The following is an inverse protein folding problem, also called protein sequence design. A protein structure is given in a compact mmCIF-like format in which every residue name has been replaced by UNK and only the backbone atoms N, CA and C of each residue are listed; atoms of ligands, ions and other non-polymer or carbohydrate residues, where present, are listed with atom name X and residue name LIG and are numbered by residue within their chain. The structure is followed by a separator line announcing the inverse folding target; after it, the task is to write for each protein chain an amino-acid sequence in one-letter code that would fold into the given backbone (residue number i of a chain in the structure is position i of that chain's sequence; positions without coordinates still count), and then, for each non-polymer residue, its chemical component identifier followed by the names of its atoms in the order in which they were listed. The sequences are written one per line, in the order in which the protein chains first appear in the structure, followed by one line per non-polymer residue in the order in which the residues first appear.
data_IF_982887941605
#
_entry.id   IF_982887941605
#
_cell.length_a   1.000
_cell.length_b   1.000
_cell.length_c   1.000
_cell.angle_alpha   90.00
_cell.angle_beta   90.00
_cell.angle_gamma   90.00
#
_symmetry.space_group_name_H-M   'P 1'
#
loop_
_entity.id
_entity.type
_entity.pdbx_description
1 polymer ?
#
# COMPACT_ATOMS: atom_id res chain seq x y z
N UNK A 1 18.12 -3.63 5.23
CA UNK A 1 18.49 -3.05 4.40
C UNK A 1 19.94 -2.74 5.01
N UNK A 2 21.23 -2.65 3.84
CA UNK A 2 22.33 -2.61 3.91
C UNK A 2 22.98 -0.89 4.24
N UNK A 3 23.47 -0.67 5.28
CA UNK A 3 24.10 0.56 5.95
C UNK A 3 25.39 0.40 5.24
N UNK A 4 26.21 1.62 4.58
CA UNK A 4 27.81 1.79 4.85
C UNK A 4 27.96 3.14 5.13
N UNK A 5 28.65 2.57 6.08
CA UNK A 5 29.69 3.74 6.79
C UNK A 5 31.07 3.99 6.43
N UNK A 6 31.84 5.00 6.93
CA UNK A 6 33.35 5.09 6.68
C UNK A 6 33.52 5.47 7.68
N UNK A 7 34.99 5.19 8.40
CA UNK A 7 35.72 5.92 9.64
C UNK A 7 37.03 5.93 8.98
N UNK A 8 37.06 7.66 9.67
CA UNK A 8 38.77 7.73 9.59
C UNK A 8 39.78 7.20 10.49
N UNK A 9 40.57 6.45 10.41
CA UNK A 9 41.21 6.10 11.41
C UNK A 9 42.75 6.87 11.62
N UNK A 10 42.90 7.94 10.94
CA UNK A 10 43.42 9.13 11.11
C UNK A 10 43.33 10.05 12.37
N UNK A 11 42.02 10.48 12.41
CA UNK A 11 41.35 11.02 13.44
C UNK A 11 41.59 10.29 14.90
N UNK A 12 42.28 11.16 16.00
CA UNK A 12 42.45 10.44 17.30
C UNK A 12 41.26 10.36 17.90
N UNK A 13 40.52 11.28 17.80
CA UNK A 13 38.95 9.89 18.10
C UNK A 13 38.37 9.14 17.86
N UNK A 14 38.93 8.07 16.04
CA UNK A 14 38.92 6.64 16.05
C UNK A 14 39.81 6.03 16.31
N UNK A 15 41.04 6.35 16.40
CA UNK A 15 42.14 5.34 17.13
C UNK A 15 41.94 4.07 17.73
N UNK A 16 41.13 4.67 18.58
CA UNK A 16 40.82 3.39 19.65
C UNK A 16 39.84 2.50 18.78
N UNK A 17 38.85 2.75 18.36
CA UNK A 17 37.42 2.23 17.33
C UNK A 17 38.32 1.01 16.40
N UNK A 18 39.52 1.95 15.56
CA UNK A 18 40.22 1.14 14.73
C UNK A 18 41.48 -0.15 14.84
N UNK A 19 41.78 0.20 16.35
CA UNK A 19 42.51 -0.90 16.78
C UNK A 19 41.65 -1.81 16.98
N UNK A 20 40.41 -1.38 18.05
CA UNK A 20 39.20 -2.45 18.85
C UNK A 20 39.25 -3.55 17.28
N UNK A 21 38.69 -2.88 16.16
CA UNK A 21 38.65 -3.98 14.99
C UNK A 21 39.59 -4.12 14.02
N UNK A 22 40.87 -4.53 14.73
CA UNK A 22 42.29 -4.93 14.24
C UNK A 22 42.22 -4.06 12.95
N UNK A 23 42.52 -2.63 12.32
CA UNK A 23 42.48 -2.25 10.97
C UNK A 23 44.28 -1.98 11.27
N UNK A 24 44.76 -3.19 10.28
CA UNK A 24 46.19 -2.96 10.00
C UNK A 24 46.82 -2.47 8.68
N UNK A 25 45.85 -1.96 8.36
CA UNK A 25 46.33 -1.24 6.60
C UNK A 25 44.95 -0.37 5.91
N UNK A 26 44.55 0.45 4.81
CA UNK A 26 43.89 1.24 3.94
C UNK A 26 44.03 0.52 2.80
N UNK A 27 42.92 0.81 2.31
CA UNK A 27 41.37 0.68 2.69
C UNK A 27 41.13 -0.17 3.10
N UNK A 28 39.99 -0.68 4.16
CA UNK A 28 40.08 -2.48 5.02
C UNK A 28 38.82 -1.87 5.03
N UNK A 29 37.78 -2.94 4.22
CA UNK A 29 35.94 -3.18 4.16
C UNK A 29 35.97 -4.36 5.29
N UNK A 30 35.20 -4.10 6.13
CA UNK A 30 34.62 -5.13 7.44
C UNK A 30 32.99 -5.25 7.15
N UNK A 31 32.11 -6.04 6.94
CA UNK A 31 31.44 -6.19 6.97
C UNK A 31 30.86 -6.60 8.59
N UNK A 32 29.81 -5.92 8.78
CA UNK A 32 29.18 -6.28 10.17
C UNK A 32 27.87 -6.41 9.95
N UNK A 33 27.59 -7.76 10.91
CA UNK A 33 26.33 -8.41 11.11
C UNK A 33 25.75 -8.30 12.29
N UNK A 34 24.08 -7.78 12.73
CA UNK A 34 23.24 -8.17 13.98
C UNK A 34 23.08 -9.75 13.63
N UNK A 35 23.06 -10.12 14.54
CA UNK A 35 23.08 -11.61 15.22
C UNK A 35 22.14 -11.44 16.28
N UNK A 36 20.85 -12.28 16.41
CA UNK A 36 19.99 -12.80 17.50
C UNK A 36 20.09 -14.11 18.05
N UNK A 37 20.28 -14.54 19.15
CA UNK A 37 20.63 -15.90 19.55
C UNK A 37 19.08 -16.22 19.92
N UNK A 38 18.73 -17.47 20.24
CA UNK A 38 17.56 -18.12 20.40
C UNK A 38 17.04 -17.50 21.51
N UNK A 39 18.08 -16.62 22.75
CA UNK A 39 17.18 -16.05 24.09
C UNK A 39 17.51 -14.88 23.77
N UNK A 40 17.43 -14.19 22.74
CA UNK A 40 17.20 -12.54 22.21
C UNK A 40 18.03 -11.98 22.46
N UNK A 41 19.02 -12.68 23.03
CA UNK A 41 20.71 -11.53 23.22
C UNK A 41 21.18 -11.47 21.57
N UNK A 42 21.49 -10.07 21.70
CA UNK A 42 21.90 -9.35 20.74
C UNK A 42 23.41 -9.45 20.51
N UNK A 43 24.51 -9.48 19.41
CA UNK A 43 25.28 -9.27 19.52
C UNK A 43 25.45 -9.40 17.95
N UNK A 44 26.89 -9.22 17.48
CA UNK A 44 27.80 -8.17 16.33
C UNK A 44 28.41 -9.32 15.53
N UNK A 45 28.33 -9.78 14.49
CA UNK A 45 29.79 -10.68 13.92
C UNK A 45 30.23 -9.61 12.95
N UNK A 46 31.50 -9.56 12.90
CA UNK A 46 32.26 -8.66 12.18
C UNK A 46 33.65 -9.55 11.38
N UNK A 47 33.24 -9.41 10.24
CA UNK A 47 33.90 -10.17 8.79
C UNK A 47 34.64 -9.16 8.19
N UNK A 48 36.03 -9.45 7.47
CA UNK A 48 36.98 -9.16 6.49
C UNK A 48 35.92 -9.37 4.85
N UNK A 49 36.23 -8.74 4.18
CA UNK A 49 35.90 -8.21 2.90
C UNK A 49 37.13 -8.23 2.06
N UNK A 50 37.32 -9.87 1.91
CA UNK A 50 38.32 -10.38 0.72
C UNK A 50 38.33 -10.45 -0.72
N UNK A 51 37.18 -9.84 -1.01
CA UNK A 51 36.60 -10.25 -2.81
C UNK A 51 37.07 -8.33 -3.26
N UNK A 52 36.40 -9.00 -4.65
CA UNK A 52 36.99 -7.95 -5.71
C UNK A 52 36.45 -6.55 -5.10
N UNK A 53 37.45 -5.29 -5.05
CA UNK A 53 36.94 -3.99 -5.01
C UNK A 53 36.36 -3.37 -6.12
N UNK A 54 35.18 -3.78 -6.45
CA UNK A 54 34.47 -3.66 -7.60
C UNK A 54 32.98 -3.02 -6.75
N UNK A 55 32.27 -1.99 -7.28
CA UNK A 55 30.80 -2.43 -6.49
C UNK A 55 30.13 -3.20 -6.80
N UNK A 56 30.17 -3.98 -8.21
CA UNK A 56 29.32 -5.19 -8.18
C UNK A 56 29.30 -6.29 -7.43
N UNK A 57 30.30 -6.65 -7.23
CA UNK A 57 31.25 -7.42 -6.62
C UNK A 57 30.67 -7.18 -4.86
N UNK A 58 31.04 -6.27 -4.51
CA UNK A 58 30.82 -5.75 -3.03
C UNK A 58 29.06 -5.55 -2.72
N UNK A 59 28.12 -4.76 -3.37
CA UNK A 59 26.94 -5.09 -3.75
C UNK A 59 25.74 -6.67 -3.50
N UNK A 60 26.84 -7.69 -4.26
CA UNK A 60 26.50 -8.98 -4.63
C UNK A 60 26.85 -9.37 -3.31
N UNK A 61 28.13 -9.44 -2.76
CA UNK A 61 28.30 -9.39 -1.02
C UNK A 61 27.54 -9.60 -0.23
N UNK A 62 27.31 -7.58 -0.47
CA UNK A 62 26.36 -7.86 0.88
C UNK A 62 25.31 -8.28 0.73
N UNK A 63 24.33 -8.40 -0.26
CA UNK A 63 23.01 -8.96 -0.71
C UNK A 63 23.14 -10.39 -0.32
N UNK A 64 23.94 -11.14 -0.23
CA UNK A 64 24.32 -12.33 0.11
C UNK A 64 24.49 -12.86 1.59
N UNK A 65 25.02 -11.63 2.46
CA UNK A 65 25.38 -12.06 3.97
C UNK A 65 24.17 -11.05 4.50
N UNK A 66 23.01 -10.32 3.90
CA UNK A 66 21.81 -9.79 4.60
C UNK A 66 21.27 -10.99 5.15
N UNK A 67 21.13 -10.41 6.35
CA UNK A 67 19.21 -11.09 6.72
C UNK A 67 18.14 -11.74 6.20
N UNK A 68 17.32 -12.72 6.36
CA UNK A 68 16.26 -12.50 5.95
C UNK A 68 15.08 -13.21 6.52
N UNK A 69 14.51 -12.44 6.93
CA UNK A 69 13.14 -13.02 7.45
C UNK A 69 12.25 -13.73 6.77
N UNK A 70 11.97 -13.46 5.47
CA UNK A 70 11.29 -14.25 4.12
C UNK A 70 11.64 -15.40 4.13
N UNK A 71 10.24 -16.28 5.04
CA UNK A 71 10.14 -17.40 4.60
C UNK A 71 9.06 -17.77 3.09
N UNK A 72 9.74 -18.69 2.58
CA UNK A 72 9.38 -19.27 1.36
C UNK A 72 8.81 -20.80 1.78
N UNK A 73 6.97 -20.24 1.44
CA UNK A 73 5.76 -20.81 1.23
C UNK A 73 5.63 -21.46 -0.03
N UNK A 74 4.99 -22.99 0.25
CA UNK A 74 4.62 -24.16 -0.88
C UNK A 74 3.14 -23.99 -0.20
N UNK A 75 2.81 -24.86 -1.43
CA UNK A 75 1.07 -25.37 -1.40
C UNK A 75 1.23 -26.28 0.22
N UNK A 76 1.80 -26.88 0.61
CA UNK A 76 1.56 -27.71 1.75
C UNK A 76 1.88 -26.80 3.36
N UNK A 77 2.68 -25.82 3.08
CA UNK A 77 2.95 -25.06 4.09
C UNK A 77 2.17 -23.84 4.68
N UNK A 78 1.10 -23.40 3.34
CA UNK A 78 0.36 -22.16 3.19
C UNK A 78 0.00 -21.54 4.34
N UNK A 79 -1.36 -22.80 4.93
CA UNK A 79 -1.80 -23.05 5.41
C UNK A 79 -1.58 -22.15 7.30
N UNK A 80 -0.32 -22.97 7.40
CA UNK A 80 1.03 -23.20 8.90
C UNK A 80 1.02 -21.50 8.60
N UNK A 81 1.55 -21.23 7.84
CA UNK A 81 1.95 -20.09 7.11
C UNK A 81 1.09 -18.83 7.72
N UNK A 82 -0.05 -18.98 7.60
CA UNK A 82 -1.40 -18.06 7.35
C UNK A 82 -1.57 -18.02 9.09
N UNK A 83 -1.95 -19.00 9.45
CA UNK A 83 -2.24 -19.37 11.02
C UNK A 83 -1.24 -19.01 11.87
N UNK A 84 -0.20 -18.62 11.73
CA UNK A 84 1.01 -18.08 12.51
C UNK A 84 1.14 -16.37 12.80
N UNK A 85 0.83 -16.11 14.18
CA UNK A 85 0.57 -14.82 14.41
C UNK A 85 -0.64 -14.29 13.31
N UNK A 86 -1.96 -14.13 14.11
CA UNK A 86 -2.96 -13.82 13.20
C UNK A 86 -3.21 -12.40 13.32
N UNK A 87 -2.71 -12.03 14.63
CA UNK A 87 -3.03 -10.72 14.58
C UNK A 87 -1.76 -9.86 13.85
N UNK A 88 -0.73 -10.58 13.46
CA UNK A 88 0.45 -10.00 12.58
C UNK A 88 0.16 -9.35 11.48
N UNK A 89 0.51 -8.65 10.62
CA UNK A 89 -0.33 -8.23 9.42
C UNK A 89 1.09 -9.25 8.44
N UNK A 90 0.48 -9.79 7.45
CA UNK A 90 1.42 -10.69 6.60
C UNK A 90 1.70 -9.70 4.93
N UNK A 91 2.76 -10.13 4.18
CA UNK A 91 3.66 -9.09 3.17
C UNK A 91 3.84 -10.36 2.28
N UNK A 92 3.01 -10.94 1.15
CA UNK A 92 3.11 -12.24 0.52
C UNK A 92 3.61 -11.56 -1.10
N UNK A 93 4.95 -11.79 -1.57
CA UNK A 93 5.35 -12.10 -3.15
C UNK A 93 5.13 -12.75 -3.25
N UNK A 94 4.51 -12.91 -4.51
CA UNK A 94 4.21 -13.85 -5.42
C UNK A 94 5.16 -13.32 -6.62
N UNK A 95 6.07 -14.69 -7.04
CA UNK A 95 6.94 -14.20 -7.97
C UNK A 95 7.85 -15.63 -8.73
N UNK A 96 7.78 -15.55 -10.00
CA UNK A 96 8.47 -16.86 -11.13
C UNK A 96 10.07 -16.97 -10.57
N UNK A 97 10.82 -15.74 -9.91
CA UNK A 97 12.36 -16.35 -9.31
C UNK A 97 11.90 -17.06 -8.05
N UNK A 98 13.01 -17.99 -8.53
CA UNK A 98 13.17 -19.06 -6.60
C UNK A 98 13.77 -18.36 -5.87
N UNK A 99 14.90 -17.38 -6.34
CA UNK A 99 15.74 -16.62 -4.85
C UNK A 99 15.13 -15.56 -4.87
N UNK A 100 15.23 -15.18 -3.35
CA UNK A 100 14.64 -13.92 -2.66
C UNK A 100 15.43 -12.68 -3.09
N UNK A 101 14.97 -11.43 -3.72
CA UNK A 101 15.29 -10.53 -3.97
C UNK A 101 16.34 -9.70 -2.97
N UNK A 102 17.26 -8.91 -3.28
CA UNK A 102 17.56 -8.04 -2.33
C UNK A 102 16.91 -7.02 -1.46
N UNK A 103 16.04 -6.59 -2.17
CA UNK A 103 14.92 -5.67 -2.22
C UNK A 103 13.75 -6.24 -0.94
N UNK A 104 13.36 -7.08 -1.62
CA UNK A 104 12.46 -7.81 -0.65
C UNK A 104 12.86 -8.44 0.85
N UNK A 105 14.35 -9.04 0.94
CA UNK A 105 15.05 -9.15 1.99
C UNK A 105 15.48 -7.90 3.06
N UNK A 106 15.84 -6.48 1.79
CA UNK A 106 15.51 -5.70 2.80
C UNK A 106 14.59 -5.53 3.54
N UNK A 107 13.39 -5.04 3.11
CA UNK A 107 12.10 -4.89 3.56
C UNK A 107 11.92 -5.42 4.82
N UNK A 108 12.11 -6.86 4.18
CA UNK A 108 11.76 -7.94 5.69
C UNK A 108 12.78 -7.88 6.60
N UNK A 109 14.17 -6.81 7.11
CA UNK A 109 14.48 -6.84 7.89
C UNK A 109 14.15 -6.15 8.24
N UNK A 110 13.80 -4.74 7.67
CA UNK A 110 13.52 -3.47 7.91
C UNK A 110 11.93 -3.08 8.63
N UNK A 111 11.12 -4.23 8.53
CA UNK A 111 9.82 -4.47 8.81
C UNK A 111 9.56 -5.56 9.90
N UNK A 112 10.32 -6.19 9.87
CA UNK A 112 9.81 -7.98 10.53
C UNK A 112 9.17 -7.75 12.18
N UNK A 113 9.47 -6.89 12.55
CA UNK A 113 8.91 -6.71 13.79
C UNK A 113 7.24 -6.45 13.76
N UNK A 114 7.04 -5.48 12.32
CA UNK A 114 5.24 -5.08 12.16
C UNK A 114 4.18 -6.37 11.40
N UNK A 115 5.29 -6.96 10.10
CA UNK A 115 4.64 -8.19 9.28
C UNK A 115 5.38 -8.95 9.06
N UNK A 116 4.67 -9.97 8.84
CA UNK A 116 5.52 -11.42 8.47
C UNK A 116 5.94 -11.83 6.94
N UNK A 117 7.48 -11.63 6.32
CA UNK A 117 7.27 -11.74 5.01
C UNK A 117 7.09 -13.18 4.39
N UNK A 118 6.38 -13.44 3.68
CA UNK A 118 6.78 -14.56 2.31
C UNK A 118 6.91 -14.51 1.28
N UNK A 119 7.48 -15.40 0.76
CA UNK A 119 7.65 -15.63 -0.62
C UNK A 119 6.58 -16.70 -1.24
N UNK A 120 6.06 -16.65 -2.36
CA UNK A 120 5.38 -17.77 -2.91
C UNK A 120 5.92 -17.58 -4.48
N UNK A 121 6.24 -19.26 -5.10
CA UNK A 121 6.55 -19.31 -6.34
C UNK A 121 5.17 -19.18 -7.26
N UNK A 122 5.13 -18.78 -8.63
CA UNK A 122 4.05 -18.89 -9.79
C UNK A 122 3.63 -20.83 -9.50
N UNK A 123 4.96 -21.36 -9.57
CA UNK A 123 4.16 -23.30 -9.52
C UNK A 123 3.49 -23.47 -8.56
N UNK A 124 3.41 -22.82 -7.28
CA UNK A 124 2.40 -22.77 -6.36
C UNK A 124 0.86 -22.82 -6.81
N UNK A 125 0.74 -23.61 -7.42
CA UNK A 125 -1.21 -23.47 -8.04
C UNK A 125 -2.10 -23.23 -7.17
N UNK A 126 -1.67 -24.09 -5.87
CA UNK A 126 -3.29 -23.91 -4.91
C UNK A 126 -3.15 -22.43 -4.55
N UNK A 127 -1.61 -21.92 -4.06
CA UNK A 127 -1.56 -20.89 -3.41
C UNK A 127 -2.11 -19.92 -4.28
N UNK A 128 -1.39 -19.62 -5.32
CA UNK A 128 -1.55 -18.91 -6.45
C UNK A 128 -3.15 -18.47 -7.06
N UNK A 129 -3.44 -19.67 -7.17
CA UNK A 129 -4.78 -19.52 -6.97
C UNK A 129 -6.17 -19.08 -5.83
N UNK A 130 -5.51 -19.54 -5.05
CA UNK A 130 -6.18 -19.24 -3.57
C UNK A 130 -6.22 -17.61 -3.64
N UNK A 131 -5.53 -17.00 -3.73
CA UNK A 131 -5.12 -15.68 -4.06
C UNK A 131 -5.35 -14.31 -5.27
N UNK A 132 -5.83 -15.33 -6.02
CA UNK A 132 -6.39 -15.14 -7.37
C UNK A 132 -5.19 -14.23 -7.95
N UNK A 133 -3.98 -14.60 -7.95
CA UNK A 133 -3.00 -13.66 -8.44
C UNK A 133 -2.68 -14.36 -10.13
N UNK A 134 -2.80 -13.81 -10.66
CA UNK A 134 -2.63 -14.25 -12.64
C UNK A 134 -1.07 -13.73 -13.23
N UNK A 135 -0.74 -11.96 -11.92
CA UNK A 135 0.57 -11.92 -12.90
C UNK A 135 1.62 -11.75 -11.64
N UNK A 136 2.95 -11.76 -12.49
CA UNK A 136 4.05 -11.63 -11.59
C UNK A 136 4.95 -11.02 -12.14
N UNK A 137 5.86 -9.85 -10.93
CA UNK A 137 5.41 -9.83 -9.64
C UNK A 137 4.58 -9.54 -9.20
N UNK A 138 3.63 -9.77 -8.07
CA UNK A 138 2.76 -9.46 -7.77
C UNK A 138 2.96 -9.27 -5.93
N UNK A 139 2.95 -8.13 -5.05
CA UNK A 139 2.94 -7.77 -3.99
C UNK A 139 1.62 -7.74 -3.13
N UNK A 140 1.14 -8.89 -1.88
CA UNK A 140 0.08 -8.51 -1.45
C UNK A 140 0.52 -8.68 0.10
N UNK A 141 -0.53 -7.62 0.70
CA UNK A 141 -0.43 -7.15 1.67
C UNK A 141 -1.88 -8.19 2.38
N UNK A 142 -1.33 -8.90 3.55
CA UNK A 142 -3.01 -9.21 4.59
C UNK A 142 -2.72 -8.67 5.56
N UNK A 143 -4.17 -7.80 6.35
CA UNK A 143 -3.98 -6.66 7.59
C UNK A 143 -4.01 -8.07 8.70
N UNK A 144 -4.34 -8.83 8.99
CA UNK A 144 -5.04 -10.07 9.92
C UNK A 144 -5.98 -9.77 10.43
N UNK A 145 -6.85 -10.43 11.41
CA UNK A 145 -8.16 -9.91 11.45
C UNK A 145 -9.30 -10.28 10.99
N UNK A 146 -9.22 -10.98 9.84
CA UNK A 146 -9.80 -11.03 8.51
C UNK A 146 -10.29 -10.07 7.61
N UNK A 147 -9.87 -8.96 7.38
CA UNK A 147 -9.61 -8.28 6.49
C UNK A 147 -9.61 -8.15 5.10
N UNK A 148 -9.96 -7.81 4.16
CA UNK A 148 -9.76 -8.41 2.56
C UNK A 148 -7.84 -8.30 2.57
N UNK A 149 -7.51 -8.49 1.50
CA UNK A 149 -6.03 -8.53 1.38
C UNK A 149 -6.08 -7.52 0.55
N UNK A 150 -4.74 -6.55 0.35
CA UNK A 150 -4.37 -5.67 -0.22
C UNK A 150 -3.50 -5.87 -1.21
N UNK A 151 -3.79 -5.59 -2.45
CA UNK A 151 -2.50 -6.07 -3.79
C UNK A 151 -2.42 -4.97 -3.80
N UNK A 152 -0.47 -4.58 -4.12
CA UNK A 152 0.44 -3.62 -4.37
C UNK A 152 0.28 -3.73 -5.84
N UNK A 153 0.13 -1.86 -6.15
CA UNK A 153 0.13 -1.88 -7.53
C UNK A 153 0.91 -0.41 -7.86
N UNK A 154 2.13 -0.70 -7.16
CA UNK A 154 3.11 0.70 -7.81
C UNK A 154 4.20 -0.13 -8.08
N UNK A 155 5.47 0.46 -8.85
CA UNK A 155 6.60 -0.10 -8.96
C UNK A 155 7.31 -1.00 -7.86
N UNK A 156 7.81 -2.35 -8.41
CA UNK A 156 8.53 -3.04 -7.30
C UNK A 156 9.69 -2.48 -7.09
N UNK A 157 10.09 -0.88 -6.47
CA UNK A 157 11.81 -0.55 -6.12
C UNK A 157 11.60 0.01 -4.53
N UNK A 158 12.51 -0.24 -4.17
CA UNK A 158 12.28 0.15 -3.10
C UNK A 158 11.91 0.91 -2.08
N UNK A 159 12.24 2.21 -2.43
CA UNK A 159 11.43 3.58 -1.99
C UNK A 159 9.62 3.16 -2.00
N UNK A 160 9.31 2.73 -3.45
CA UNK A 160 7.32 2.75 -3.10
C UNK A 160 7.14 1.77 -2.06
N UNK A 161 7.61 0.21 -2.14
CA UNK A 161 7.71 -0.73 -1.40
C UNK A 161 7.46 -0.33 0.16
N UNK A 162 8.77 0.21 0.22
CA UNK A 162 9.14 0.90 1.97
C UNK A 162 7.95 2.44 2.34
N UNK A 163 7.42 2.84 1.24
CA UNK A 163 6.83 3.47 1.83
C UNK A 163 5.18 2.99 2.03
N UNK A 164 4.97 2.07 0.86
CA UNK A 164 3.49 1.43 1.16
C UNK A 164 3.30 0.51 2.53
N UNK A 165 4.53 -0.34 2.86
CA UNK A 165 4.56 -1.17 4.20
C UNK A 165 4.67 -0.12 5.21
N UNK A 166 5.45 1.33 5.10
CA UNK A 166 5.60 2.14 6.28
C UNK A 166 4.14 2.72 6.94
N UNK A 167 3.35 3.09 5.56
CA UNK A 167 1.87 3.38 5.95
C UNK A 167 1.01 2.19 6.70
N UNK A 168 1.42 1.40 5.78
CA UNK A 168 0.26 -0.04 5.99
C UNK A 168 0.03 -0.25 7.58
N UNK A 169 1.08 -0.31 8.43
CA UNK A 169 1.67 -0.41 9.77
C UNK A 169 0.30 0.15 10.40
N UNK A 170 -0.05 1.77 10.32
CA UNK A 170 -0.87 2.52 10.96
C UNK A 170 -2.31 2.15 10.36
N UNK A 171 -2.67 0.80 9.58
CA UNK A 171 -3.86 0.07 9.69
C UNK A 171 -4.09 -0.95 10.22
N UNK A 172 -3.24 -1.38 11.08
CA UNK A 172 -2.57 -3.02 11.52
C UNK A 172 -2.80 -2.36 12.87
N UNK A 173 -2.50 -1.06 13.77
CA UNK A 173 -3.26 -0.81 14.46
C UNK A 173 -4.60 -0.43 15.30
N UNK A 174 -5.15 0.10 14.31
CA UNK A 174 -6.89 0.78 14.80
C UNK A 174 -7.38 -0.91 15.16
N UNK A 175 -7.36 -2.12 14.91
CA UNK A 175 -8.42 -3.33 15.33
C UNK A 175 -8.60 -3.82 16.08
N UNK A 176 -7.56 -2.69 17.64
CA UNK A 176 -7.79 -3.55 18.74
C UNK A 176 -8.59 -2.80 19.53
N UNK A 177 -9.37 -1.61 18.77
CA UNK A 177 -10.33 -0.83 19.74
C UNK A 177 -12.00 -1.27 18.91
N UNK A 178 -12.85 -2.26 18.97
CA UNK A 178 -13.65 -2.25 19.49
C UNK A 178 -14.66 -3.85 19.55
N UNK A 179 -13.96 -5.00 20.06
CA UNK A 179 -14.48 -6.08 20.45
C UNK A 179 -16.13 -6.17 20.97
N UNK A 180 -16.91 -6.31 19.76
CA UNK A 180 -18.43 -6.88 20.66
C UNK A 180 -19.71 -6.02 19.80
N UNK A 181 -20.08 -7.00 18.73
CA UNK A 181 -21.35 -7.47 18.66
C UNK A 181 -21.61 -8.21 17.09
N UNK A 182 -21.79 -9.33 17.14
CA UNK A 182 -22.82 -10.54 16.61
C UNK A 182 -22.47 -10.84 14.93
N UNK A 183 -22.21 -11.81 15.07
CA UNK A 183 -22.72 -13.20 14.00
C UNK A 183 -22.25 -13.19 12.65
N UNK A 184 -21.00 -14.37 12.09
CA UNK A 184 -20.46 -15.16 11.40
C UNK A 184 -21.58 -15.11 10.44
N UNK A 185 -20.75 -14.90 8.97
CA UNK A 185 -21.21 -15.70 7.78
C UNK A 185 -20.13 -15.83 7.07
N UNK A 186 -20.22 -17.12 6.17
CA UNK A 186 -18.70 -17.45 5.16
C UNK A 186 -18.78 -16.76 3.78
N UNK A 187 -17.36 -16.82 3.30
CA UNK A 187 -16.64 -17.24 2.25
C UNK A 187 -17.66 -17.08 1.08
N UNK A 188 -17.22 -15.93 0.10
CA UNK A 188 -16.62 -15.36 -1.37
C UNK A 188 -16.46 -13.97 -1.37
N UNK A 189 -15.65 -13.66 -2.14
CA UNK A 189 -14.27 -13.63 -3.36
C UNK A 189 -14.67 -12.54 -4.18
N UNK A 190 -13.11 -11.49 -3.65
CA UNK A 190 -12.45 -10.97 -4.65
C UNK A 190 -12.90 -10.25 -5.74
N UNK A 191 -12.83 -9.73 -6.61
CA UNK A 191 -11.29 -8.64 -6.30
C UNK A 191 -11.07 -7.31 -6.88
N UNK A 192 -9.84 -6.46 -6.85
CA UNK A 192 -8.93 -5.58 -7.52
C UNK A 192 -9.43 -4.32 -7.85
N UNK A 193 -8.73 -3.47 -8.86
CA UNK A 193 -7.32 -3.60 -8.48
C UNK A 193 -7.25 -2.33 -9.14
N UNK A 194 -5.58 -1.81 -8.84
CA UNK A 194 -4.61 -1.18 -10.11
C UNK A 194 -4.90 -0.15 -10.29
N UNK A 195 -3.75 1.05 -10.71
CA UNK A 195 -2.58 1.11 -10.38
C UNK A 195 -1.94 2.94 -11.12
N UNK A 196 -0.22 2.79 -10.42
CA UNK A 196 0.38 3.85 -11.34
C UNK A 196 0.91 5.27 -11.78
N UNK A 197 1.55 5.63 -10.97
CA UNK A 197 2.44 6.48 -11.61
C UNK A 197 2.49 8.23 -12.12
N UNK A 198 3.20 9.04 -11.80
CA UNK A 198 4.37 9.71 -10.99
C UNK A 198 4.73 11.13 -11.12
N UNK A 199 5.47 11.96 -10.32
CA UNK A 199 6.25 12.94 -10.10
C UNK A 199 5.46 14.29 -9.93
N UNK A 200 6.32 15.34 -8.21
CA UNK A 200 5.77 16.43 -8.31
C UNK A 200 4.91 16.46 -6.36
N UNK A 201 5.76 16.92 -5.50
CA UNK A 201 5.36 17.42 -4.23
C UNK A 201 4.85 18.46 -3.74
N UNK A 202 4.02 18.61 -2.88
CA UNK A 202 3.41 17.96 -1.70
C UNK A 202 1.83 18.05 -1.27
N UNK A 203 1.17 17.57 -0.60
CA UNK A 203 0.48 17.90 -0.28
C UNK A 203 -1.15 16.95 -0.41
N UNK A 204 -1.67 17.14 0.68
CA UNK A 204 -3.57 16.74 0.96
C UNK A 204 -4.16 15.39 0.35
N UNK A 205 -4.05 14.09 1.62
CA UNK A 205 -4.50 12.99 1.69
C UNK A 205 -6.25 13.08 1.34
N UNK A 206 -6.77 12.81 -0.15
CA UNK A 206 -8.19 12.82 -0.41
C UNK A 206 -8.75 11.72 0.07
N UNK A 207 -9.83 12.05 1.01
CA UNK A 207 -10.89 11.27 1.60
C UNK A 207 -11.77 9.81 0.88
N UNK A 208 -11.48 9.21 0.65
CA UNK A 208 -12.18 8.20 0.19
C UNK A 208 -12.97 7.21 1.08
N UNK A 209 -14.30 7.37 -0.20
CA UNK A 209 -15.56 6.69 0.38
C UNK A 209 -15.31 4.86 0.34
N UNK A 210 -15.34 4.53 1.56
CA UNK A 210 -15.34 2.73 1.24
C UNK A 210 -16.98 2.48 1.30
N UNK A 211 -17.75 2.60 2.19
CA UNK A 211 -19.01 2.18 3.26
C UNK A 211 -20.09 2.63 2.40
N UNK A 212 -20.91 1.83 2.22
CA UNK A 212 -22.65 2.90 1.72
C UNK A 212 -23.22 3.78 2.99
N UNK A 213 -22.92 3.68 4.05
CA UNK A 213 -22.91 4.75 5.39
C UNK A 213 -22.23 6.27 5.07
N UNK A 214 -21.04 6.13 4.68
CA UNK A 214 -20.12 7.17 4.45
C UNK A 214 -20.90 7.55 3.12
N UNK A 215 -21.29 7.26 2.39
CA UNK A 215 -22.60 8.03 1.10
C UNK A 215 -23.19 8.52 1.26
N UNK A 216 -23.94 8.32 2.44
CA UNK A 216 -25.27 8.40 2.56
C UNK A 216 -24.95 9.44 3.89
N UNK A 217 -24.01 9.68 4.77
CA UNK A 217 -23.20 10.60 5.49
C UNK A 217 -23.42 12.07 4.67
N UNK A 218 -22.42 11.80 3.40
CA UNK A 218 -22.14 12.43 2.63
C UNK A 218 -23.21 13.41 1.66
N UNK A 219 -24.11 12.63 1.25
CA UNK A 219 -25.10 13.28 0.18
C UNK A 219 -25.95 13.88 1.37
N UNK A 220 -26.42 13.06 2.44
CA UNK A 220 -27.43 13.93 3.89
C UNK A 220 -26.94 14.02 4.59
N UNK A 221 -25.85 13.98 4.78
CA UNK A 221 -24.57 15.16 6.20
C UNK A 221 -24.70 16.54 6.13
N UNK A 222 -25.23 16.93 7.32
CA UNK A 222 -25.34 18.55 6.54
C UNK A 222 -23.66 19.00 6.39
N UNK A 223 -22.32 18.16 6.44
CA UNK A 223 -21.26 18.46 6.64
C UNK A 223 -20.08 19.12 5.72
N UNK A 224 -20.99 18.77 4.30
CA UNK A 224 -20.40 18.83 3.20
C UNK A 224 -21.10 19.76 2.26
N UNK A 225 -21.04 21.17 1.72
CA UNK A 225 -22.00 21.95 0.73
C UNK A 225 -21.64 20.84 -0.63
N UNK A 226 -20.54 20.82 -1.00
CA UNK A 226 -20.36 20.72 -2.33
C UNK A 226 -19.27 19.68 -3.01
N UNK A 227 -19.15 18.61 -3.45
CA UNK A 227 -17.94 18.04 -3.84
C UNK A 227 -18.03 16.80 -5.19
N UNK A 228 -17.05 16.76 -5.24
CA UNK A 228 -16.94 16.05 -6.49
C UNK A 228 -16.03 14.44 -6.20
N UNK A 229 -17.33 13.40 -6.55
CA UNK A 229 -16.76 12.15 -6.66
C UNK A 229 -16.31 11.91 -7.40
N UNK A 230 -15.34 10.63 -7.01
CA UNK A 230 -14.48 10.35 -8.36
C UNK A 230 -14.08 8.68 -8.14
N UNK A 231 -14.36 8.19 -8.74
CA UNK A 231 -14.23 6.48 -8.84
C UNK A 231 -12.52 6.05 -8.46
N UNK A 232 -12.46 5.57 -7.60
CA UNK A 232 -10.48 5.26 -7.71
C UNK A 232 -10.21 4.70 -8.63
N UNK A 233 -10.83 4.23 -9.20
CA UNK A 233 -9.78 4.02 -10.77
C UNK A 233 -9.29 5.22 -11.60
N UNK A 234 -9.93 6.57 -11.13
CA UNK A 234 -8.65 7.75 -11.42
C UNK A 234 -7.97 8.12 -11.21
N UNK A 235 -7.49 7.37 -9.66
CA UNK A 235 -6.33 7.97 -8.68
C UNK A 235 -5.34 8.00 -8.92
N UNK A 236 -4.61 7.46 -10.37
CA UNK A 236 -3.34 7.21 -10.85
C UNK A 236 -2.75 8.42 -11.68
N UNK A 237 -3.40 9.87 -11.47
CA UNK A 237 -3.26 11.56 -11.58
C UNK A 237 -2.63 11.73 -10.48
N UNK A 238 -1.60 12.28 -9.98
CA UNK A 238 -0.96 13.43 -9.01
C UNK A 238 -1.45 14.70 -9.15
N UNK A 239 -2.07 15.20 -10.44
CA UNK A 239 -2.91 16.02 -10.89
C UNK A 239 -3.89 16.55 -10.05
N UNK A 240 -4.93 15.49 -10.32
CA UNK A 240 -6.18 15.22 -9.34
C UNK A 240 -6.05 15.83 -8.10
N UNK A 241 -5.41 15.73 -7.08
CA UNK A 241 -5.16 15.28 -6.03
C UNK A 241 -4.57 16.62 -4.93
N UNK A 242 -4.41 17.94 -6.15
CA UNK A 242 -4.47 19.40 -5.45
C UNK A 242 -5.61 19.54 -4.67
N UNK A 243 -6.25 19.77 -3.61
CA UNK A 243 -7.20 20.76 -3.01
C UNK A 243 -7.55 22.07 -3.37
N UNK A 244 -8.39 21.89 -4.19
CA UNK A 244 -9.11 23.33 -4.07
C UNK A 244 -10.02 23.51 -3.65
N UNK A 245 -9.62 24.50 -2.55
CA UNK A 245 -9.90 25.45 -1.57
C UNK A 245 -11.43 25.63 -1.34
N UNK A 246 -12.11 25.41 -2.77
CA UNK A 246 -13.75 25.55 -2.49
C UNK A 246 -14.55 24.07 -2.93
N UNK A 247 -13.92 23.30 -3.41
CA UNK A 247 -14.30 22.04 -3.99
C UNK A 247 -13.64 21.43 -3.09
N UNK A 248 -14.04 20.13 -2.33
CA UNK A 248 -13.60 18.78 -1.88
C UNK A 248 -13.81 18.00 -2.68
N UNK A 249 -12.38 17.08 -3.42
CA UNK A 249 -12.54 15.56 -4.41
C UNK A 249 -12.60 14.49 -3.04
N UNK A 250 -13.61 13.91 -3.67
CA UNK A 250 -13.81 12.31 -3.11
C UNK A 250 -13.40 11.27 -3.57
N UNK A 251 -12.89 10.39 -3.60
CA UNK A 251 -12.76 9.18 -3.97
C UNK A 251 -14.06 7.99 -3.75
N UNK A 252 -14.38 7.49 -4.41
CA UNK A 252 -15.37 6.44 -3.80
C UNK A 252 -15.17 4.91 -4.68
N UNK A 253 -14.89 3.55 -3.42
CA UNK A 253 -14.40 2.26 -3.73
C UNK A 253 -16.08 2.01 -4.56
N UNK A 254 -15.95 0.67 -5.55
CA UNK A 254 -16.79 -0.18 -6.12
C UNK A 254 -18.56 0.04 -5.23
N UNK A 255 -18.07 -0.15 -4.08
CA UNK A 255 -19.56 -0.47 -3.17
C UNK A 255 -20.27 0.48 -3.03
N UNK A 256 -19.22 1.84 -2.43
CA UNK A 256 -19.95 3.08 -2.44
C UNK A 256 -20.42 3.70 -3.95
N UNK A 257 -19.82 3.35 -4.76
CA UNK A 257 -20.23 3.63 -6.05
C UNK A 257 -21.52 2.99 -6.46
N UNK A 258 -21.74 2.08 -5.82
CA UNK A 258 -23.02 0.90 -6.26
C UNK A 258 -23.97 1.74 -4.97
N UNK A 259 -24.00 2.06 -4.54
CA UNK A 259 -24.81 3.01 -3.31
C UNK A 259 -24.91 4.61 -4.07
N UNK A 260 -23.79 5.08 -4.61
CA UNK A 260 -24.17 6.65 -5.24
C UNK A 260 -25.19 6.04 -6.64
N UNK A 261 -24.87 5.12 -7.48
CA UNK A 261 -25.30 5.03 -8.52
C UNK A 261 -26.86 4.65 -8.57
N UNK A 262 -27.23 3.73 -7.01
CA UNK A 262 -28.56 3.89 -6.76
C UNK A 262 -29.31 5.13 -6.51
N UNK A 263 -28.22 5.72 -5.72
CA UNK A 263 -29.32 7.01 -4.97
C UNK A 263 -29.07 8.17 -6.59
N UNK A 264 -28.49 8.52 -7.12
CA UNK A 264 -27.96 9.14 -8.28
C UNK A 264 -28.86 9.00 -9.61
N UNK A 265 -29.27 7.39 -9.57
CA UNK A 265 -29.60 7.28 -10.87
C UNK A 265 -29.10 6.99 -12.19
N UNK A 266 -27.67 6.51 -11.36
CA UNK A 266 -26.62 6.84 -12.88
C UNK A 266 -26.19 5.31 -13.12
N UNK A 267 -25.55 5.22 -14.45
CA UNK A 267 -25.34 3.89 -14.43
C UNK A 267 -23.41 3.99 -14.56
N UNK A 268 -22.82 2.47 -14.79
CA UNK A 268 -21.45 2.69 -13.90
C UNK A 268 -20.61 4.05 -13.14
N UNK A 269 -19.49 3.42 -13.28
CA UNK A 269 -18.36 3.87 -12.31
C UNK A 269 -17.75 5.34 -12.99
N UNK A 270 -18.96 6.74 -12.82
CA UNK A 270 -18.55 7.94 -13.47
C UNK A 270 -18.15 8.76 -12.38
N UNK A 271 -17.37 10.11 -13.08
CA UNK A 271 -17.43 11.38 -12.27
C UNK A 271 -19.04 12.03 -12.23
N UNK A 272 -18.64 12.30 -10.70
CA UNK A 272 -20.05 13.43 -10.12
C UNK A 272 -19.79 14.43 -9.46
N UNK A 273 -20.26 15.70 -10.23
CA UNK A 273 -20.03 16.98 -9.55
C UNK A 273 -21.76 16.96 -8.23
N UNK A 274 -21.19 17.19 -7.10
CA UNK A 274 -22.48 17.14 -6.35
C UNK A 274 -22.68 17.94 -5.46
N UNK A 275 -24.03 18.63 -5.30
CA UNK A 275 -24.17 19.85 -4.46
C UNK A 275 -25.00 18.59 -3.31
N UNK A 276 -24.45 18.75 -2.04
CA UNK A 276 -25.34 17.90 -0.83
C UNK A 276 -26.29 18.62 -0.44
N UNK A 277 -25.96 20.16 -0.41
CA UNK A 277 -27.00 21.37 0.56
C UNK A 277 -28.19 21.46 -0.70
N UNK A 278 -28.27 22.02 -1.87
CA UNK A 278 -29.29 21.75 -2.64
C UNK A 278 -30.07 20.37 -2.82
N UNK A 279 -29.27 18.87 -3.10
CA UNK A 279 -30.02 18.28 -3.54
C UNK A 279 -30.10 17.73 -5.06
N UNK A 280 -28.88 18.09 -5.70
CA UNK A 280 -28.46 17.92 -7.11
C UNK A 280 -27.53 17.86 -7.50
N UNK A 281 -27.01 16.93 -8.53
CA UNK A 281 -25.89 16.89 -9.20
C UNK A 281 -25.40 16.85 -10.77
N UNK A 282 -24.60 16.45 -11.94
CA UNK A 282 -24.44 16.21 -12.79
C UNK A 282 -23.32 15.15 -12.69
N UNK A 283 -23.62 14.57 -13.58
CA UNK A 283 -22.69 13.32 -13.93
C UNK A 283 -22.01 13.47 -15.45
N UNK A 284 -21.21 13.31 -15.16
CA UNK A 284 -19.72 13.32 -16.42
C UNK A 284 -20.52 12.27 -17.71
N UNK A 285 -20.31 12.72 -18.96
CA UNK A 285 -20.39 11.34 -19.73
C UNK A 285 -19.57 10.75 -20.07
N UNK A 286 -18.46 10.74 -19.92
CA UNK A 286 -17.52 10.49 -20.45
C UNK A 286 -16.35 10.24 -18.74
N UNK A 287 -16.14 9.15 -18.32
CA UNK A 287 -14.74 9.30 -17.57
C UNK A 287 -13.40 9.95 -18.31
N UNK A 288 -13.18 11.60 -17.23
CA UNK A 288 -11.99 12.29 -18.19
C UNK A 288 -10.50 11.28 -17.96
N UNK A 289 -9.93 11.56 -19.05
CA UNK A 289 -8.24 11.37 -18.94
C UNK A 289 -7.08 11.87 -18.65
N UNK A 290 -7.63 13.47 -18.52
CA UNK A 290 -6.84 14.41 -18.22
C UNK A 290 -7.26 15.07 -17.11
N UNK A 291 -6.30 15.86 -15.99
CA UNK A 291 -6.67 16.63 -15.42
C UNK A 291 -7.24 17.63 -15.38
N UNK A 292 -7.25 18.63 -17.15
CA UNK A 292 -7.59 19.61 -17.45
C UNK A 292 -9.16 19.20 -18.01
N UNK A 293 -9.43 17.99 -18.30
CA UNK A 293 -10.58 17.83 -18.71
C UNK A 293 -11.82 17.32 -17.05
N UNK A 294 -11.28 17.48 -16.12
CA UNK A 294 -11.69 17.23 -14.88
C UNK A 294 -12.22 18.75 -14.65
N UNK A 295 -10.83 19.87 -14.61
CA UNK A 295 -11.45 21.49 -14.57
C UNK A 295 -12.22 21.15 -15.49
N UNK A 296 -12.03 21.39 -16.96
CA UNK A 296 -13.16 21.94 -18.05
C UNK A 296 -14.44 21.02 -17.73
N UNK A 297 -14.29 20.13 -17.03
CA UNK A 297 -16.07 19.41 -16.17
C UNK A 297 -16.54 20.43 -15.52
N UNK A 298 -15.54 20.76 -14.29
CA UNK A 298 -16.04 21.46 -13.43
C UNK A 298 -16.57 22.71 -14.04
N UNK A 299 -15.78 24.03 -14.47
CA UNK A 299 -16.10 25.36 -15.36
C UNK A 299 -17.22 24.66 -16.02
N UNK A 300 -17.53 23.76 -16.84
CA UNK A 300 -18.77 23.69 -17.78
C UNK A 300 -20.11 23.36 -16.33
N UNK A 301 -19.88 22.66 -15.58
CA UNK A 301 -21.07 22.34 -14.58
C UNK A 301 -21.24 23.87 -13.71
N UNK A 302 -20.37 25.02 -13.79
CA UNK A 302 -20.12 26.24 -12.98
C UNK A 302 -20.84 27.25 -14.04
N UNK A 303 -20.99 27.25 -15.13
CA UNK A 303 -20.95 28.29 -16.32
C UNK A 303 -22.65 27.00 -16.61
N UNK A 304 -22.98 26.58 -16.02
CA UNK A 304 -24.28 25.57 -16.81
C UNK A 304 -24.42 24.89 -17.91
N UNK A 305 -23.37 24.53 -18.76
CA UNK A 305 -23.27 24.39 -19.76
C UNK A 305 -23.03 22.14 -19.79
N UNK A 306 -22.59 22.10 -18.78
CA UNK A 306 -21.94 20.71 -18.17
C UNK A 306 -23.08 19.58 -19.31
N UNK A 307 -24.20 19.44 -18.78
CA UNK A 307 -25.62 18.84 -18.81
C UNK A 307 -26.51 19.46 -17.77
N UNK A 308 -27.70 18.67 -17.76
CA UNK A 308 -28.84 18.86 -17.06
C UNK A 308 -28.83 18.55 -15.71
N UNK A 309 -29.00 19.40 -14.59
CA UNK A 309 -28.88 19.24 -12.98
C UNK A 309 -29.69 18.03 -12.58
N UNK A 310 -29.61 17.61 -12.18
CA UNK A 310 -30.76 16.08 -11.70
C UNK A 310 -30.50 16.25 -10.39
N UNK A 311 -32.31 16.57 -9.69
CA UNK A 311 -31.97 16.23 -8.39
C UNK A 311 -32.36 14.96 -7.92
N UNK A 312 -31.56 14.48 -6.70
CA UNK A 312 -31.61 13.39 -5.94
C UNK A 312 -32.67 13.75 -4.53
N UNK A 313 -33.20 12.39 -3.67
CA UNK A 313 -33.46 12.09 -2.61
C UNK A 313 -33.23 11.22 -1.43
N UNK A 314 -32.89 11.33 -0.41
CA UNK A 314 -33.21 10.06 0.35
C UNK A 314 -33.62 8.82 -0.29
N UNK A 315 -33.10 7.89 -0.32
CA UNK A 315 -34.27 6.30 -0.86
C UNK A 315 -35.59 6.42 0.51
N UNK A 316 -36.53 6.29 -0.20
CA UNK A 316 -37.83 5.87 0.75
C UNK A 316 -37.78 4.72 1.54
N UNK A 317 -37.32 4.05 1.59
CA UNK A 317 -37.17 2.43 2.40
C UNK A 317 -35.49 2.56 2.90
N UNK A 318 -35.47 2.80 3.88
CA UNK A 318 -33.94 2.02 5.32
C UNK A 318 -33.88 1.10 4.96
N UNK A 319 -34.72 -0.33 4.13
CA UNK A 319 -34.52 -1.66 4.69
C UNK A 319 -33.95 -2.35 3.51
N UNK A 320 -33.27 -1.95 2.10
CA UNK A 320 -33.11 -2.87 1.39
C UNK A 320 -31.05 -2.90 1.52
N UNK A 321 -31.24 -3.61 2.22
CA UNK A 321 -29.55 -4.21 2.43
C UNK A 321 -28.82 -4.37 1.52
#
# INVERSE_FOLDING_TARGET
MANVAAIDCDEESNKSICGKYEIKGFPTLKVMRAKVNKSGGRSVSVEDYNGQRTLKAIAEHITSVMPSTVQKVNDDSLQSFLAQANETAKVVLFTKKGATSSIFKALSTSFGTSFKFAQIRDTQSASVKTFGINEFPTLLLLPGGGDPSIVYQGDMKLPQLKNFLSRSIGLTENSDANLHKDRVLKHHKDPGSEAEASTGSPGSVIKTLTETSEVDNLLFGNTIKTALLLPVGLSTRPDLTAKSQDLPYLLYTHNAGQRIQKILGITGDTMVFVNCKKAWFVAAQDLPSTASAVHEFIDKVKQGEAGKKVNYSAPADKTEL
#
